data_IF_948984344189
#
_entry.id   IF_948984344189
#
_cell.length_a   1.000
_cell.length_b   1.000
_cell.length_c   1.000
_cell.angle_alpha   90.00
_cell.angle_beta   90.00
_cell.angle_gamma   90.00
#
_symmetry.space_group_name_H-M   'P 1'
#
loop_
_entity.id
_entity.type
_entity.pdbx_description
1 polymer ?
#
# COMPACT_ATOMS: atom_id res chain seq x y z
N UNK A 1 22.26 12.31 2.59
CA UNK A 1 20.90 12.83 2.35
C UNK A 1 21.03 14.01 1.76
N UNK A 2 20.25 14.93 2.25
CA UNK A 2 20.19 15.95 1.99
C UNK A 2 21.23 17.01 1.06
N UNK A 3 22.63 16.18 1.04
CA UNK A 3 24.09 16.40 0.03
C UNK A 3 23.52 15.60 -1.58
N UNK A 4 23.02 14.48 -0.93
CA UNK A 4 23.10 13.49 -2.11
C UNK A 4 21.48 13.91 -3.09
N UNK A 5 21.17 14.25 -2.03
CA UNK A 5 19.76 15.08 -3.16
C UNK A 5 20.27 16.08 -4.01
N UNK A 6 20.47 17.15 -3.37
CA UNK A 6 20.94 17.91 -4.45
C UNK A 6 21.98 17.46 -5.20
N UNK A 7 22.88 16.74 -5.23
CA UNK A 7 23.84 16.16 -6.05
C UNK A 7 23.29 15.25 -7.46
N UNK A 8 21.50 14.56 -7.23
CA UNK A 8 20.70 13.89 -8.05
C UNK A 8 20.06 14.87 -8.54
N UNK A 9 19.91 16.23 -8.06
CA UNK A 9 19.26 17.29 -8.77
C UNK A 9 17.20 16.87 -8.58
N UNK A 10 17.25 16.37 -7.78
CA UNK A 10 15.91 15.98 -6.84
C UNK A 10 14.82 17.47 -6.72
N UNK A 11 14.39 18.23 -7.25
CA UNK A 11 13.61 19.14 -7.02
C UNK A 11 12.40 19.06 -6.27
N UNK A 12 11.72 17.78 -6.10
CA UNK A 12 10.34 18.02 -6.11
C UNK A 12 10.29 17.64 -3.96
N UNK A 13 9.70 16.67 -3.74
CA UNK A 13 9.63 15.56 -2.56
C UNK A 13 10.30 14.44 -2.54
N UNK A 14 11.11 14.37 -1.36
CA UNK A 14 11.39 13.10 -1.01
C UNK A 14 10.42 12.35 0.17
N UNK A 15 10.25 11.54 -0.40
CA UNK A 15 9.26 10.08 0.25
C UNK A 15 10.02 9.78 1.38
N UNK A 16 10.07 9.68 2.57
CA UNK A 16 10.61 8.60 3.14
C UNK A 16 10.18 7.35 3.91
N UNK A 17 10.45 6.61 3.56
CA UNK A 17 9.74 4.94 3.77
C UNK A 17 10.56 4.39 4.83
N UNK A 18 10.06 3.88 5.88
CA UNK A 18 10.47 3.06 6.87
C UNK A 18 11.85 1.93 6.06
N UNK A 19 12.86 1.73 7.10
CA UNK A 19 13.29 0.32 6.63
C UNK A 19 13.06 -0.52 7.89
N UNK A 20 13.53 -0.60 9.07
CA UNK A 20 13.37 -1.26 10.24
C UNK A 20 11.70 -0.91 10.59
N UNK A 21 11.15 0.16 10.38
CA UNK A 21 9.39 0.31 10.62
C UNK A 21 8.87 -0.66 9.69
N UNK A 22 9.19 -1.26 8.71
CA UNK A 22 8.27 -2.11 7.96
C UNK A 22 7.77 -3.70 8.53
N UNK A 23 8.87 -3.61 9.52
CA UNK A 23 8.51 -5.35 10.52
C UNK A 23 7.38 -4.97 11.38
N UNK A 24 6.94 -3.41 11.20
CA UNK A 24 5.83 -3.03 11.99
C UNK A 24 4.32 -3.66 11.65
N UNK A 25 4.77 -4.11 10.04
CA UNK A 25 3.69 -4.47 9.67
C UNK A 25 2.91 -5.68 9.86
N UNK A 26 3.87 -7.02 10.35
CA UNK A 26 3.60 -7.79 10.48
C UNK A 26 3.94 -8.79 11.88
N UNK A 27 3.84 -7.75 13.15
CA UNK A 27 3.42 -7.71 14.28
C UNK A 27 2.18 -8.38 14.33
N UNK A 28 1.79 -9.40 15.24
CA UNK A 28 0.29 -9.84 16.02
C UNK A 28 0.19 -9.10 16.93
N UNK A 29 0.65 -8.59 17.92
CA UNK A 29 0.34 -8.30 19.17
C UNK A 29 -0.37 -6.79 19.04
N UNK A 30 -1.78 -6.37 19.10
CA UNK A 30 -2.41 -5.12 18.74
C UNK A 30 -1.78 -4.28 19.50
N UNK A 31 -1.74 -4.79 20.31
CA UNK A 31 -1.25 -3.44 21.97
C UNK A 31 0.32 -2.78 21.14
N UNK A 32 1.36 -3.59 21.27
CA UNK A 32 2.42 -3.38 21.01
C UNK A 32 2.34 -2.90 19.26
N UNK A 33 1.57 -3.56 18.36
CA UNK A 33 1.82 -2.59 16.98
C UNK A 33 1.51 -1.24 16.60
N UNK A 34 0.37 -0.87 17.45
CA UNK A 34 -0.50 0.24 17.59
C UNK A 34 0.05 1.43 18.20
N UNK A 35 0.87 0.95 19.52
CA UNK A 35 1.67 2.02 20.22
C UNK A 35 3.16 2.07 18.82
N UNK A 36 3.45 1.22 18.24
CA UNK A 36 4.83 1.27 17.47
C UNK A 36 4.70 2.05 16.05
N UNK A 37 3.21 1.57 15.75
CA UNK A 37 3.35 2.56 14.72
C UNK A 37 2.77 3.99 14.51
N UNK A 38 1.99 4.42 15.97
CA UNK A 38 2.37 6.12 16.33
C UNK A 38 3.31 6.38 16.94
N UNK A 39 4.20 5.81 17.39
CA UNK A 39 5.50 5.97 17.86
C UNK A 39 6.57 6.37 16.61
N UNK A 40 6.69 5.73 15.58
CA UNK A 40 7.12 5.28 14.43
C UNK A 40 6.58 6.49 13.50
N UNK A 41 5.36 6.80 13.42
CA UNK A 41 4.56 7.76 12.95
C UNK A 41 4.98 9.36 13.41
N UNK A 42 4.79 9.33 15.06
CA UNK A 42 5.46 10.70 14.73
C UNK A 42 6.79 10.78 15.17
N UNK A 43 7.43 9.74 15.25
CA UNK A 43 9.09 10.17 14.93
C UNK A 43 9.48 10.42 13.50
N UNK A 44 8.95 10.09 12.90
CA UNK A 44 9.61 10.45 11.29
C UNK A 44 8.71 11.58 10.74
N UNK A 45 7.89 12.34 11.18
CA UNK A 45 7.04 13.50 11.22
C UNK A 45 8.08 14.27 12.16
N UNK A 46 8.65 14.63 13.05
CA UNK A 46 9.38 15.39 13.81
C UNK A 46 10.93 15.31 13.08
N UNK A 47 11.67 14.33 12.53
CA UNK A 47 12.45 14.01 11.55
C UNK A 47 12.43 15.00 10.94
N UNK A 48 10.82 15.25 9.81
CA UNK A 48 10.77 15.87 8.83
C UNK A 48 10.25 17.07 8.93
N UNK A 49 10.02 17.48 9.99
CA UNK A 49 10.02 19.05 10.45
C UNK A 49 10.97 19.83 9.95
N UNK A 50 11.88 20.00 10.23
CA UNK A 50 13.30 21.03 10.12
C UNK A 50 13.22 21.25 8.34
N UNK A 51 12.93 20.19 7.81
CA UNK A 51 13.05 20.05 5.97
C UNK A 51 11.86 21.03 5.42
N UNK A 52 11.22 22.18 6.12
CA UNK A 52 9.80 22.80 5.59
C UNK A 52 9.34 22.28 4.30
N UNK A 53 8.73 20.77 4.20
CA UNK A 53 8.22 20.28 3.65
C UNK A 53 8.64 19.79 2.36
N UNK A 54 10.72 19.65 2.15
CA UNK A 54 11.08 19.26 1.84
C UNK A 54 10.87 17.70 1.29
N UNK A 55 11.61 17.02 2.79
CA UNK A 55 10.90 15.59 3.22
C UNK A 55 9.90 15.49 4.08
N UNK A 56 8.93 14.17 3.35
CA UNK A 56 7.76 13.92 3.90
C UNK A 56 7.93 12.54 4.36
N UNK A 57 7.18 11.84 5.34
CA UNK A 57 7.40 10.86 5.96
C UNK A 57 5.78 10.00 5.16
N UNK A 58 6.50 9.24 4.96
CA UNK A 58 5.39 7.84 4.70
C UNK A 58 5.08 6.58 6.06
N UNK A 59 4.06 7.18 6.83
CA UNK A 59 3.69 6.44 7.79
C UNK A 59 3.29 4.85 7.81
N UNK A 60 3.57 4.27 8.92
CA UNK A 60 3.27 3.08 9.04
C UNK A 60 1.69 2.82 9.31
N UNK A 61 0.93 2.08 8.92
CA UNK A 61 -0.45 1.79 9.09
C UNK A 61 -0.37 0.27 9.40
N UNK A 62 -0.65 -0.36 10.82
CA UNK A 62 -0.87 -1.60 11.51
C UNK A 62 -2.45 -1.97 10.75
N UNK A 63 -2.09 -3.35 9.78
CA UNK A 63 -3.73 -3.39 8.94
C UNK A 63 -4.25 -4.50 9.40
N UNK A 64 -5.33 -3.47 10.63
CA UNK A 64 -6.41 -4.44 11.02
C UNK A 64 -7.82 -4.02 11.23
N UNK A 65 -8.57 -4.50 11.44
CA UNK A 65 -9.90 -3.82 11.57
C UNK A 65 -10.31 -3.33 12.73
N UNK A 66 -11.16 -2.56 12.67
CA UNK A 66 -12.24 -1.58 13.75
C UNK A 66 -11.89 -0.13 13.74
N UNK A 67 -11.48 -0.28 15.06
CA UNK A 67 -11.28 1.67 15.14
C UNK A 67 -9.79 2.06 15.39
N UNK A 68 -9.04 1.29 15.41
CA UNK A 68 -7.63 1.00 15.89
C UNK A 68 -6.96 1.78 14.27
N UNK A 69 -7.54 1.31 13.54
CA UNK A 69 -6.63 1.71 12.34
C UNK A 69 -7.10 2.39 11.55
N UNK A 70 -8.36 2.88 12.08
CA UNK A 70 -8.86 4.44 11.75
C UNK A 70 -8.07 5.54 12.40
N UNK A 71 -8.02 5.23 13.55
CA UNK A 71 -7.12 6.18 14.86
C UNK A 71 -5.73 6.60 14.43
N UNK A 72 -4.89 5.29 13.93
CA UNK A 72 -3.67 5.55 13.26
C UNK A 72 -3.65 6.16 12.66
N UNK A 73 -4.56 5.72 11.17
CA UNK A 73 -4.59 7.02 9.74
C UNK A 73 -4.89 8.85 10.23
N UNK A 74 -6.37 8.69 11.05
CA UNK A 74 -6.29 9.49 11.49
C UNK A 74 -4.80 10.62 12.04
N UNK A 75 -4.45 10.02 13.31
CA UNK A 75 -3.16 10.63 14.07
C UNK A 75 -1.99 10.99 12.92
N UNK A 76 -1.50 9.87 11.86
CA UNK A 76 -0.60 9.63 10.70
C UNK A 76 -1.31 11.21 9.96
N UNK A 77 -2.36 11.84 9.60
CA UNK A 77 -2.64 12.83 8.72
C UNK A 77 -2.38 13.62 10.08
N UNK A 78 -3.14 14.19 11.10
CA UNK A 78 -2.49 15.10 12.06
C UNK A 78 -1.30 15.83 12.30
N UNK A 79 -0.57 14.58 12.10
CA UNK A 79 1.06 14.89 11.70
C UNK A 79 1.76 15.75 10.33
N UNK A 80 0.97 15.34 9.28
CA UNK A 80 1.24 15.41 8.01
C UNK A 80 2.03 15.22 7.30
N UNK A 81 2.09 13.25 7.79
CA UNK A 81 2.34 12.43 7.22
C UNK A 81 1.68 12.16 5.21
N UNK A 82 2.88 12.28 4.55
CA UNK A 82 2.44 12.35 2.96
C UNK A 82 1.60 10.85 2.43
N UNK A 83 1.81 9.92 2.87
CA UNK A 83 1.18 8.53 2.55
C UNK A 83 1.52 7.20 3.58
N UNK A 84 0.04 7.09 3.79
CA UNK A 84 0.44 5.45 4.01
C UNK A 84 0.63 4.37 3.54
N UNK A 85 1.93 3.55 4.23
CA UNK A 85 2.22 2.63 4.06
C UNK A 85 1.46 1.16 4.66
N UNK A 86 1.06 0.15 3.62
CA UNK A 86 0.89 -0.98 4.58
C UNK A 86 1.12 -2.36 3.45
N UNK A 87 1.17 -3.13 3.97
CA UNK A 87 1.33 -4.64 3.00
C UNK A 87 0.75 -5.18 1.97
N UNK A 88 1.31 -5.24 0.91
CA UNK A 88 0.38 -5.83 -0.21
C UNK A 88 -0.10 -7.02 -0.25
N UNK A 89 -0.24 -7.92 1.26
CA UNK A 89 -0.64 -9.06 1.76
C UNK A 89 -0.98 -9.14 2.74
N UNK A 90 -2.45 -9.72 3.45
CA UNK A 90 -2.79 -10.21 4.49
C UNK A 90 -2.37 -11.26 5.02
N UNK A 91 -1.98 -11.44 6.17
CA UNK A 91 -2.64 -13.54 6.69
C UNK A 91 -3.29 -14.15 6.10
N UNK A 92 -4.08 -14.45 6.72
CA UNK A 92 -5.50 -15.23 6.07
C UNK A 92 -6.37 -14.61 5.54
N UNK A 93 -6.04 -13.38 4.44
CA UNK A 93 -6.85 -12.64 4.26
C UNK A 93 -6.51 -11.45 3.00
N UNK A 94 -6.82 -10.97 1.87
CA UNK A 94 -6.18 -10.15 1.15
C UNK A 94 -6.92 -8.95 1.49
N UNK A 95 -6.99 -7.79 0.46
CA UNK A 95 -7.00 -6.54 0.98
C UNK A 95 -8.48 -6.35 0.33
N UNK A 96 -8.92 -7.09 -0.21
CA UNK A 96 -11.06 -6.97 -0.56
C UNK A 96 -11.42 -7.16 0.75
N UNK A 97 -10.89 -7.38 1.70
CA UNK A 97 -11.78 -8.16 2.86
C UNK A 97 -12.66 -7.19 3.29
N UNK A 98 -14.17 -7.35 3.35
CA UNK A 98 -15.54 -6.01 3.84
C UNK A 98 -15.19 -5.49 5.02
N UNK A 99 -14.28 -6.21 6.03
CA UNK A 99 -13.77 -5.49 7.65
C UNK A 99 -12.91 -4.19 7.33
N UNK A 100 -12.51 -4.26 6.15
CA UNK A 100 -11.19 -3.12 5.71
C UNK A 100 -12.26 -2.22 4.64
N UNK A 101 -13.47 -2.01 4.93
CA UNK A 101 -14.18 -0.86 4.10
C UNK A 101 -14.64 -0.07 4.82
N UNK A 102 -14.57 0.00 6.58
CA UNK A 102 -14.40 1.49 7.05
C UNK A 102 -12.89 2.00 6.78
N UNK A 103 -11.97 1.27 7.06
CA UNK A 103 -10.37 1.95 6.50
C UNK A 103 -10.48 2.30 5.64
N UNK A 104 -10.81 1.57 4.35
CA UNK A 104 -10.81 2.82 2.80
C UNK A 104 -11.66 4.23 3.21
N UNK A 105 -12.73 4.06 3.48
CA UNK A 105 -13.59 5.22 3.61
C UNK A 105 -12.74 6.30 4.64
N UNK A 106 -12.13 6.05 5.72
CA UNK A 106 -11.33 6.94 6.52
C UNK A 106 -10.09 7.15 5.60
N UNK A 107 -9.69 6.29 5.10
CA UNK A 107 -8.28 6.93 4.18
C UNK A 107 -8.98 7.84 3.04
N UNK A 108 -9.68 8.12 2.24
CA UNK A 108 -10.38 8.29 1.05
C UNK A 108 -11.44 9.95 2.33
N UNK A 109 -11.75 9.90 3.26
CA UNK A 109 -12.27 11.07 3.48
C UNK A 109 -11.09 11.93 4.28
N UNK A 110 -10.26 11.42 4.52
CA UNK A 110 -8.74 12.30 5.26
C UNK A 110 -7.92 12.68 3.89
N UNK A 111 -8.05 12.19 2.25
CA UNK A 111 -7.02 12.22 1.22
C UNK A 111 -6.02 11.69 1.28
N UNK A 112 -5.67 10.37 1.99
CA UNK A 112 -4.49 10.57 2.46
C UNK A 112 -4.36 9.26 1.20
N UNK A 113 -3.17 9.29 0.44
CA UNK A 113 -2.71 7.92 -0.67
C UNK A 113 -2.08 6.83 0.49
N UNK A 114 -2.94 5.71 -0.24
CA UNK A 114 -2.32 4.36 -0.03
C UNK A 114 -0.95 3.75 -0.50
N UNK A 115 0.09 4.09 -0.28
CA UNK A 115 1.28 3.19 -0.52
C UNK A 115 1.59 1.40 -0.03
N UNK A 116 1.59 0.68 -1.36
CA UNK A 116 1.89 -0.44 -0.60
C UNK A 116 3.40 -0.89 -1.30
N UNK A 117 4.19 -1.21 -0.14
CA UNK A 117 5.71 -1.72 -0.32
C UNK A 117 6.05 -3.05 0.36
N UNK A 118 5.83 -4.12 -0.58
CA UNK A 118 6.66 -5.28 -0.20
C UNK A 118 8.02 -5.14 0.39
N UNK A 119 8.67 -5.75 1.82
CA UNK A 119 9.64 -5.47 2.03
C UNK A 119 10.44 -7.04 2.60
N UNK A 120 11.75 -6.48 2.89
CA UNK A 120 11.75 -8.45 3.22
C UNK A 120 11.73 -8.39 4.48
N UNK A 121 11.52 -7.50 5.71
CA UNK A 121 11.24 -7.25 6.84
C UNK A 121 10.01 -7.77 6.65
N UNK A 122 9.16 -7.90 6.09
CA UNK A 122 7.32 -8.05 6.28
C UNK A 122 7.36 -9.39 6.35
N UNK A 123 7.39 -10.10 7.03
CA UNK A 123 7.29 -11.29 7.45
C UNK A 123 5.52 -12.07 7.58
N UNK A 124 4.89 -11.89 6.25
CA UNK A 124 3.84 -12.42 6.08
C UNK A 124 4.01 -13.12 5.29
N UNK A 125 2.80 -14.23 4.69
CA UNK A 125 3.47 -15.28 3.83
C UNK A 125 3.11 -14.30 2.09
N UNK A 126 4.45 -14.63 1.34
CA UNK A 126 4.55 -14.30 0.34
C UNK A 126 4.56 -15.29 -0.46
N UNK A 127 4.06 -14.70 -1.71
CA UNK A 127 3.88 -15.69 -2.74
C UNK A 127 5.15 -16.40 -3.89
N UNK A 128 4.93 -18.22 -3.19
CA UNK A 128 6.06 -18.20 -4.44
C UNK A 128 7.37 -18.34 -3.13
N UNK A 129 7.12 -17.89 -1.82
CA UNK A 129 8.26 -17.87 -1.18
C UNK A 129 8.91 -19.31 -0.78
N UNK A 130 8.11 -20.54 -0.88
CA UNK A 130 8.28 -21.59 -0.51
C UNK A 130 9.56 -22.29 -1.75
N UNK A 131 8.92 -21.91 -2.69
CA UNK A 131 10.02 -22.16 -4.21
C UNK A 131 11.17 -21.84 -4.21
N UNK A 132 11.93 -20.89 -3.25
CA UNK A 132 13.08 -20.56 -2.85
C UNK A 132 13.79 -20.66 -2.18
N UNK A 133 15.13 -21.17 -2.55
CA UNK A 133 16.02 -21.61 -1.15
C UNK A 133 17.10 -20.34 -1.10
N UNK A 134 17.17 -19.49 -1.75
CA UNK A 134 18.10 -18.32 -2.06
C UNK A 134 17.18 -16.84 -1.83
N UNK A 135 17.31 -16.42 -0.69
CA UNK A 135 16.75 -15.48 -0.55
C UNK A 135 16.25 -13.83 -1.19
N UNK A 136 17.66 -13.78 -2.18
CA UNK A 136 17.43 -12.41 -2.76
C UNK A 136 16.25 -12.72 -4.06
N UNK A 137 16.15 -14.51 -4.37
CA UNK A 137 14.99 -14.41 -5.33
C UNK A 137 13.19 -13.58 -4.93
N UNK A 138 13.51 -13.78 -3.58
CA UNK A 138 11.80 -13.31 -2.80
C UNK A 138 11.63 -11.87 -3.13
N UNK A 139 12.83 -11.01 -2.94
CA UNK A 139 12.17 -9.31 -3.46
C UNK A 139 12.16 -9.70 -4.61
N UNK A 140 12.91 -10.12 -5.40
CA UNK A 140 13.11 -9.93 -7.18
C UNK A 140 11.87 -10.09 -7.85
N UNK A 141 10.73 -11.29 -7.51
CA UNK A 141 10.17 -12.17 -7.88
C UNK A 141 8.58 -11.84 -6.89
N UNK A 142 8.61 -12.69 -5.79
CA UNK A 142 7.69 -12.42 -4.88
C UNK A 142 6.97 -11.32 -4.61
N UNK A 143 7.86 -10.18 -4.17
CA UNK A 143 6.92 -8.91 -4.03
C UNK A 143 6.28 -8.05 -4.91
N UNK A 144 7.10 -8.58 -6.41
CA UNK A 144 5.91 -8.51 -7.55
C UNK A 144 4.77 -8.59 -7.56
N UNK A 145 4.81 -10.46 -7.27
CA UNK A 145 3.74 -11.05 -7.34
C UNK A 145 2.73 -10.73 -6.16
N UNK A 146 3.04 -10.48 -4.91
CA UNK A 146 2.42 -9.89 -4.10
C UNK A 146 1.41 -8.40 -4.14
N UNK A 147 2.46 -7.54 -4.96
CA UNK A 147 1.66 -6.34 -5.05
C UNK A 147 0.44 -6.73 -6.59
N UNK A 148 0.95 -7.72 -7.13
CA UNK A 148 -0.11 -8.05 -8.37
C UNK A 148 -1.44 -8.26 -7.80
N UNK A 149 -1.34 -9.13 -6.70
CA UNK A 149 -2.43 -9.85 -5.95
C UNK A 149 -3.66 -8.56 -5.51
N UNK A 150 -2.59 -7.96 -4.93
CA UNK A 150 -2.91 -6.85 -4.15
C UNK A 150 -3.92 -6.00 -5.57
N UNK A 151 -3.57 -5.15 -6.32
CA UNK A 151 -4.24 -4.79 -7.51
C UNK A 151 -5.37 -5.27 -7.66
N UNK A 152 -5.19 -6.85 -8.00
CA UNK A 152 -6.18 -8.14 -8.72
C UNK A 152 -7.35 -7.75 -7.34
N UNK A 153 -6.78 -7.95 -6.29
CA UNK A 153 -7.49 -8.01 -5.30
C UNK A 153 -8.79 -6.51 -5.28
N UNK A 154 -8.23 -5.48 -5.14
CA UNK A 154 -8.66 -4.13 -4.87
C UNK A 154 -9.83 -3.85 -5.94
N UNK A 155 -8.92 -4.39 -7.89
CA UNK A 155 -9.66 -3.72 -8.38
C UNK A 155 -11.17 -5.10 -8.90
N UNK A 156 -10.81 -6.28 -8.88
CA UNK A 156 -11.60 -7.93 -9.03
C UNK A 156 -12.59 -7.02 -7.66
N UNK A 157 -12.68 -6.94 -7.11
CA UNK A 157 -13.74 -6.80 -5.49
C UNK A 157 -14.34 -5.60 -5.70
N UNK A 158 -14.01 -4.67 -6.34
CA UNK A 158 -14.50 -3.31 -6.72
C UNK A 158 -14.86 -2.34 -5.63
N UNK A 159 -13.33 -2.94 -4.60
CA UNK A 159 -12.67 -1.49 -3.94
C UNK A 159 -13.01 -0.34 -4.43
N UNK A 160 -11.61 -0.09 -5.21
CA UNK A 160 -11.87 1.16 -6.25
C UNK A 160 -13.14 1.88 -6.46
N UNK A 161 -13.88 0.89 -6.90
CA UNK A 161 -15.34 1.57 -7.24
C UNK A 161 -16.22 1.99 -6.27
N UNK A 162 -16.10 1.81 -4.67
CA UNK A 162 -16.90 1.46 -3.68
C UNK A 162 -16.28 3.40 -3.29
N UNK A 163 -14.94 3.35 -3.46
CA UNK A 163 -13.86 4.51 -3.13
C UNK A 163 -13.39 5.00 -4.37
N UNK A 164 -14.10 5.76 -5.63
CA UNK A 164 -13.34 6.10 -6.31
C UNK A 164 -11.94 7.74 -5.97
N UNK A 165 -12.02 7.99 -5.27
CA UNK A 165 -11.48 8.95 -4.61
C UNK A 165 -10.11 8.14 -4.03
N UNK A 166 -9.97 6.83 -3.73
CA UNK A 166 -8.97 6.09 -3.38
C UNK A 166 -7.82 6.46 -4.35
N UNK A 167 -6.60 6.75 -3.89
CA UNK A 167 -5.07 6.98 -4.70
C UNK A 167 -4.58 5.94 -3.91
N UNK A 168 -4.23 4.72 -5.11
CA UNK A 168 -3.36 3.36 -4.56
C UNK A 168 -2.03 4.10 -4.77
N UNK A 169 -0.77 3.52 -4.48
CA UNK A 169 0.49 3.79 -5.12
C UNK A 169 1.20 2.13 -5.00
N UNK A 170 1.95 1.92 -5.98
CA UNK A 170 3.40 0.27 -6.03
C UNK A 170 4.18 0.69 -5.61
N UNK A 171 5.09 0.33 -4.92
CA UNK A 171 6.51 0.85 -4.69
C UNK A 171 7.41 0.35 -4.73
N UNK A 172 8.69 0.17 -5.37
CA UNK A 172 9.55 -1.20 -5.78
C UNK A 172 9.57 -2.48 -6.54
N UNK A 173 8.20 -2.17 -7.25
CA UNK A 173 8.28 -3.75 -7.97
C UNK A 173 7.60 -3.11 -9.50
N UNK A 174 8.57 -2.31 -10.32
CA UNK A 174 8.48 -1.77 -11.38
C UNK A 174 7.03 -1.41 -12.20
N UNK A 175 7.22 -1.47 -13.21
CA UNK A 175 6.19 -0.85 -13.87
C UNK A 175 5.30 -1.64 -15.02
N UNK A 176 6.23 -2.87 -15.37
CA UNK A 176 5.56 -3.62 -16.79
C UNK A 176 4.33 -4.23 -16.33
N UNK A 177 4.40 -4.78 -15.28
CA UNK A 177 2.68 -5.54 -15.06
C UNK A 177 1.92 -5.11 -14.92
N UNK A 178 1.64 -3.79 -14.52
CA UNK A 178 -0.08 -3.73 -14.45
C UNK A 178 -0.70 -3.57 -15.38
N UNK A 179 -0.23 -3.23 -16.60
CA UNK A 179 -0.31 -3.09 -18.07
C UNK A 179 -0.83 -4.18 -18.22
N UNK A 180 -0.13 -5.73 -17.77
CA UNK A 180 -0.22 -6.76 -18.25
C UNK A 180 -1.33 -7.26 -17.77
N UNK A 181 -1.89 -6.89 -16.81
CA UNK A 181 -2.81 -7.65 -15.37
C UNK A 181 -4.03 -6.54 -15.95
N UNK A 182 -3.90 -5.61 -16.66
CA UNK A 182 -5.17 -4.70 -17.06
C UNK A 182 -5.71 -5.47 -18.38
N UNK A 183 -4.42 -6.25 -19.43
CA UNK A 183 -4.98 -6.71 -20.42
C UNK A 183 -6.11 -8.09 -20.33
N UNK A 184 -4.98 -8.53 -18.96
CA UNK A 184 -6.12 -9.79 -18.84
C UNK A 184 -7.10 -9.86 -18.37
N UNK A 185 -7.64 -8.37 -17.36
CA UNK A 185 -8.60 -8.73 -16.75
C UNK A 185 -9.50 -8.04 -17.54
N UNK A 186 -9.56 -7.32 -18.88
CA UNK A 186 -10.56 -6.91 -20.03
C UNK A 186 -10.61 -7.96 -20.88
N UNK A 187 -9.79 -9.23 -21.06
CA UNK A 187 -9.62 -10.35 -21.84
C UNK A 187 -11.39 -11.35 -21.20
N UNK A 188 -10.71 -11.40 -19.86
CA UNK A 188 -11.72 -12.10 -19.17
C UNK A 188 -13.30 -11.60 -19.19
N UNK A 189 -12.99 -10.37 -19.00
CA UNK A 189 -14.22 -9.73 -19.01
C UNK A 189 -15.23 -9.50 -20.18
N UNK A 190 -14.53 -9.54 -21.10
CA UNK A 190 -15.58 -9.56 -22.52
C UNK A 190 -15.95 -11.37 -22.98
N UNK A 191 -15.01 -12.24 -22.33
CA UNK A 191 -15.54 -13.66 -22.68
C UNK A 191 -16.89 -13.90 -21.85
N UNK A 192 -17.36 -12.83 -20.61
CA UNK A 192 -18.57 -12.88 -19.75
C UNK A 192 -18.69 -14.36 -19.59
N UNK A 193 -17.48 -14.76 -18.85
CA UNK A 193 -17.57 -15.90 -18.33
C UNK A 193 -17.96 -16.24 -16.50
N UNK A 194 -17.63 -14.82 -15.94
CA UNK A 194 -17.57 -14.76 -14.62
C UNK A 194 -18.46 -13.19 -13.87
N UNK A 195 -19.52 -13.43 -13.70
CA UNK A 195 -20.24 -13.01 -12.45
C UNK A 195 -20.34 -12.80 -11.88
N UNK A 196 -18.89 -11.42 -11.57
CA UNK A 196 -18.50 -11.07 -10.01
C UNK A 196 -20.04 -10.13 -9.48
N UNK A 197 -20.90 -10.61 -8.48
CA UNK A 197 -22.40 -10.27 -7.82
C UNK A 197 -21.66 -8.67 -7.21
N UNK A 198 -20.18 -8.39 -7.14
CA UNK A 198 -19.78 -7.42 -6.38
C UNK A 198 -18.53 -6.75 -6.91
N UNK A 199 -18.28 -7.76 -8.54
CA UNK A 199 -17.01 -6.85 -8.80
C UNK A 199 -17.08 -5.53 -10.03
N UNK A 200 -15.87 -5.46 -10.60
CA UNK A 200 -15.53 -4.42 -11.51
C UNK A 200 -16.74 -3.66 -12.27
N UNK A 201 -17.44 -2.95 -12.57
CA UNK A 201 -18.31 -2.56 -13.46
C UNK A 201 -17.57 -1.25 -14.83
N UNK A 202 -16.19 -1.27 -14.52
CA UNK A 202 -15.66 0.08 -15.45
C UNK A 202 -14.16 -0.73 -15.81
N UNK A 203 -13.75 -0.60 -17.23
CA UNK A 203 -12.56 -1.09 -17.68
C UNK A 203 -11.60 -0.93 -16.50
N UNK A 204 -10.39 -2.10 -16.49
CA UNK A 204 -9.35 -1.57 -15.11
C UNK A 204 -8.15 -0.47 -15.87
N UNK A 205 -8.33 -0.32 -17.26
CA UNK A 205 -7.65 0.52 -18.10
C UNK A 205 -8.06 1.83 -17.60
N UNK A 206 -9.13 2.43 -17.49
CA UNK A 206 -10.05 3.36 -16.93
C UNK A 206 -9.39 3.85 -15.59
N UNK A 207 -8.73 3.02 -14.49
CA UNK A 207 -8.76 3.33 -13.38
C UNK A 207 -7.59 3.27 -13.29
N UNK A 208 -6.62 3.13 -14.18
CA UNK A 208 -5.16 3.99 -14.40
C UNK A 208 -4.63 5.00 -15.10
N UNK A 209 -5.84 5.41 -15.43
CA UNK A 209 -6.02 6.61 -16.76
C UNK A 209 -6.76 7.79 -15.57
N UNK A 210 -7.39 7.48 -15.07
CA UNK A 210 -8.03 8.40 -13.78
C UNK A 210 -7.04 8.80 -12.77
N UNK A 211 -5.97 7.98 -12.45
CA UNK A 211 -4.91 8.22 -11.40
C UNK A 211 -5.05 7.53 -9.62
N UNK A 212 -6.29 6.67 -10.01
CA UNK A 212 -6.48 5.86 -9.15
C UNK A 212 -5.42 4.59 -8.96
N UNK A 213 -4.81 4.38 -9.86
CA UNK A 213 -3.60 3.65 -9.35
C UNK A 213 -2.35 3.66 -10.13
#
# INVERSE_FOLDING_TARGET
MLGDVDCEHIDTIVLLYPSLGLCILSFEDRDFASRLARFYNQWIADCCAPTKGWLRGVGVIWMEHGQVVIDITRNAKELGIAATLVPPVLNARNLEHPDLGPFYAAIVERGMPLSMHGAPSVHLPQIGVDRFKNYIQVPCISFSFDQMTAIAALVSNGVVERHTQLRVVFMEVGAGWPHSSSIACTSITRSGEIGFERGWRHDPRDYLAEGNI
#
